data_IF_274789971608
#
_entry.id   IF_274789971608
#
_cell.length_a   1.000
_cell.length_b   1.000
_cell.length_c   1.000
_cell.angle_alpha   90.00
_cell.angle_beta   90.00
_cell.angle_gamma   90.00
#
_symmetry.space_group_name_H-M   'P 1'
#
loop_
_entity.id
_entity.type
_entity.pdbx_description
1 polymer ?
#
# COMPACT_ATOMS: atom_id res chain seq x y z
N UNK A 1 -14.32 6.89 19.06
CA UNK A 1 -13.85 6.66 17.36
C UNK A 1 -13.35 7.94 17.58
N UNK A 2 -11.70 7.92 16.98
CA UNK A 2 -11.39 8.47 16.51
C UNK A 2 -11.92 8.60 14.66
N UNK A 3 -11.83 10.23 14.41
CA UNK A 3 -11.50 10.15 12.77
C UNK A 3 -10.72 9.79 11.90
N UNK A 4 -9.89 9.98 12.48
CA UNK A 4 -8.36 8.55 11.88
C UNK A 4 -8.61 7.28 11.94
N UNK A 5 -9.64 6.80 12.83
CA UNK A 5 -9.78 5.48 12.60
C UNK A 5 -10.75 5.10 11.86
N UNK A 6 -11.89 5.99 11.49
CA UNK A 6 -12.41 6.23 10.15
C UNK A 6 -11.82 5.61 8.69
N UNK A 7 -10.97 6.65 8.99
CA UNK A 7 -10.09 7.15 8.07
C UNK A 7 -9.79 5.94 7.49
N UNK A 8 -8.75 5.22 8.35
CA UNK A 8 -7.80 3.97 8.32
C UNK A 8 -8.83 2.73 7.67
N UNK A 9 -10.52 2.64 8.63
CA UNK A 9 -11.59 1.64 8.03
C UNK A 9 -11.59 2.11 6.29
N UNK A 10 -12.27 2.80 6.12
CA UNK A 10 -12.59 3.66 4.80
C UNK A 10 -11.40 3.20 3.81
N UNK A 11 -10.27 3.50 4.23
CA UNK A 11 -8.83 3.29 2.93
C UNK A 11 -8.78 1.38 3.13
N UNK A 12 -8.69 1.00 3.92
CA UNK A 12 -8.93 -0.10 3.73
C UNK A 12 -9.74 -1.11 2.75
N UNK A 13 -11.03 -0.85 3.17
CA UNK A 13 -12.44 -1.38 2.60
C UNK A 13 -12.51 -1.01 1.16
N UNK A 14 -12.00 0.40 0.87
CA UNK A 14 -12.31 1.24 -0.45
C UNK A 14 -10.65 1.15 -1.23
N UNK A 15 -9.74 1.11 -0.34
CA UNK A 15 -8.29 1.08 -1.00
C UNK A 15 -7.88 -0.63 -1.56
N UNK A 16 -8.04 -1.18 -0.62
CA UNK A 16 -6.69 -2.01 -0.15
C UNK A 16 -8.51 -3.71 -0.76
N UNK A 17 -9.48 -3.50 -1.33
CA UNK A 17 -10.18 -4.74 -1.53
C UNK A 17 -10.27 -4.77 -3.05
N UNK A 18 -9.83 -3.50 -4.27
CA UNK A 18 -10.15 -3.35 -5.21
C UNK A 18 -8.79 -3.35 -5.78
N UNK A 19 -7.57 -2.88 -4.70
CA UNK A 19 -6.25 -3.13 -5.18
C UNK A 19 -5.83 -4.78 -5.04
N UNK A 20 -6.23 -5.70 -4.06
CA UNK A 20 -6.14 -7.37 -3.83
C UNK A 20 -6.77 -7.97 -5.41
N UNK A 21 -8.32 -7.58 -5.62
CA UNK A 21 -8.57 -7.66 -6.77
C UNK A 21 -7.85 -7.49 -7.81
N UNK A 22 -7.55 -6.01 -8.00
CA UNK A 22 -6.69 -6.12 -9.29
C UNK A 22 -5.21 -6.81 -9.18
N UNK A 23 -4.29 -6.98 -8.36
CA UNK A 23 -3.54 -7.96 -8.24
C UNK A 23 -3.55 -9.55 -8.46
N UNK A 24 -4.86 -10.08 -8.40
CA UNK A 24 -5.02 -10.94 -8.09
C UNK A 24 -5.47 -11.72 -9.42
N UNK A 25 -5.92 -10.98 -10.33
CA UNK A 25 -6.15 -10.85 -11.86
C UNK A 25 -6.06 -9.88 -12.71
N UNK A 26 -5.56 -10.94 -13.87
CA UNK A 26 -5.21 -10.06 -15.43
C UNK A 26 -3.85 -10.31 -15.54
N UNK A 27 -3.71 -9.69 -16.71
CA UNK A 27 -2.26 -9.56 -17.34
C UNK A 27 -1.00 -9.23 -16.28
N UNK A 28 0.17 -9.28 -16.91
CA UNK A 28 1.31 -9.21 -15.90
C UNK A 28 1.66 -7.47 -15.40
N UNK A 29 1.21 -6.96 -16.49
CA UNK A 29 1.06 -5.31 -16.11
C UNK A 29 -0.23 -4.99 -15.41
N UNK A 30 -1.26 -5.10 -15.21
CA UNK A 30 -2.34 -4.62 -14.17
C UNK A 30 -1.93 -5.42 -13.05
N UNK A 31 -1.66 -6.42 -12.93
CA UNK A 31 -1.22 -7.09 -11.96
C UNK A 31 -0.68 -6.28 -10.67
N UNK A 32 0.82 -6.12 -11.36
CA UNK A 32 2.05 -5.18 -10.60
C UNK A 32 1.00 -3.76 -10.44
N UNK A 33 0.24 -3.30 -11.19
CA UNK A 33 -0.50 -1.89 -10.77
C UNK A 33 -1.08 -2.06 -9.23
N UNK A 34 -1.57 -3.33 -9.47
CA UNK A 34 -2.79 -4.20 -8.18
C UNK A 34 -1.70 -4.05 -7.16
N UNK A 35 -0.47 -4.61 -7.37
CA UNK A 35 1.00 -4.72 -6.52
C UNK A 35 0.82 -3.40 -5.67
N UNK A 36 1.13 -2.63 -6.37
CA UNK A 36 2.21 -0.99 -6.14
C UNK A 36 0.97 0.17 -5.56
N UNK A 37 -0.73 -0.01 -5.70
CA UNK A 37 -1.65 0.32 -4.82
C UNK A 37 -1.71 -0.23 -3.59
N UNK A 38 -1.75 -1.51 -3.72
CA UNK A 38 -2.22 -2.07 -2.46
C UNK A 38 -0.52 -1.99 -0.90
N UNK A 39 0.85 -1.39 -1.55
CA UNK A 39 1.43 -1.41 -0.93
C UNK A 39 1.49 -0.11 -0.41
N UNK A 40 0.96 1.42 -1.59
CA UNK A 40 0.54 2.58 -1.03
C UNK A 40 -0.67 2.51 -0.19
N UNK A 41 -1.99 1.92 -0.06
CA UNK A 41 -2.77 1.48 0.45
C UNK A 41 -2.55 1.16 1.76
N UNK A 42 -1.86 0.36 1.94
CA UNK A 42 -1.28 -0.39 3.68
C UNK A 42 -0.69 0.92 4.05
N UNK A 43 0.23 1.57 3.58
CA UNK A 43 1.23 2.21 4.11
C UNK A 43 0.36 3.85 4.60
N UNK A 44 -0.64 4.00 3.91
CA UNK A 44 -1.38 5.11 4.33
C UNK A 44 -2.24 4.68 5.71
N UNK A 45 -2.56 3.63 5.40
CA UNK A 45 -3.62 2.72 6.30
C UNK A 45 -2.69 3.12 7.95
N UNK A 46 -1.69 2.68 7.73
CA UNK A 46 -0.86 2.22 8.91
C UNK A 46 -0.30 3.71 9.27
N UNK A 47 -0.22 4.73 8.41
CA UNK A 47 0.13 5.84 8.88
C UNK A 47 -1.44 6.65 9.67
N UNK A 48 -2.50 6.64 9.10
CA UNK A 48 -3.88 6.77 10.07
C UNK A 48 -4.23 6.28 11.29
N UNK A 49 -3.39 5.27 11.27
CA UNK A 49 -3.85 4.06 12.85
C UNK A 49 -2.64 4.51 13.60
N UNK A 50 -1.30 5.20 13.60
CA UNK A 50 -0.13 5.67 14.10
C UNK A 50 -0.56 7.26 14.48
N UNK A 51 -1.48 7.92 13.43
CA UNK A 51 -1.93 9.03 14.41
C UNK A 51 -3.41 8.84 14.85
N UNK A 52 -4.23 7.55 14.78
CA UNK A 52 -5.38 7.66 15.56
C UNK A 52 -5.25 7.23 16.82
N UNK A 53 -3.92 6.46 17.32
CA UNK A 53 -3.53 5.91 18.82
C UNK A 53 -2.75 7.64 19.27
N UNK A 54 -1.68 8.24 18.73
CA UNK A 54 -1.10 9.36 19.38
C UNK A 54 0.05 8.75 19.95
N UNK A 55 0.49 7.43 19.50
CA UNK A 55 1.79 7.04 19.55
C UNK A 55 2.56 7.38 18.38
N UNK A 56 3.69 8.12 18.88
CA UNK A 56 4.96 8.26 17.78
C UNK A 56 5.69 7.28 17.15
N UNK A 57 5.88 6.16 18.01
CA UNK A 57 6.72 5.25 17.49
C UNK A 57 5.50 4.28 16.85
N UNK A 58 4.68 4.26 16.53
CA UNK A 58 4.07 3.71 15.15
C UNK A 58 4.21 4.41 13.88
N UNK A 59 4.78 5.47 13.70
CA UNK A 59 5.05 6.30 12.88
C UNK A 59 6.67 5.63 11.85
N UNK A 60 6.98 4.96 12.53
CA UNK A 60 8.15 4.10 11.98
C UNK A 60 7.96 3.06 10.81
N UNK A 61 7.21 2.70 11.14
CA UNK A 61 6.53 1.39 10.29
C UNK A 61 6.05 1.69 8.93
N UNK A 62 4.75 2.88 8.80
CA UNK A 62 4.58 3.41 7.56
C UNK A 62 6.00 4.33 6.85
N UNK A 63 6.52 5.13 7.37
CA UNK A 63 7.21 5.61 6.73
C UNK A 63 8.96 4.68 6.23
N UNK A 64 9.32 3.51 7.26
CA UNK A 64 9.99 2.33 6.22
C UNK A 64 9.28 2.12 4.67
N UNK A 65 7.80 1.98 5.37
CA UNK A 65 7.49 1.35 3.78
C UNK A 65 7.39 2.43 2.85
N UNK A 66 6.98 3.32 2.78
CA UNK A 66 6.90 4.66 1.86
C UNK A 66 8.58 4.64 1.27
N UNK A 67 10.07 4.90 2.00
CA UNK A 67 11.27 4.86 1.37
C UNK A 67 11.24 3.44 0.50
N UNK A 68 10.58 2.52 1.15
CA UNK A 68 11.18 0.86 0.59
C UNK A 68 10.22 0.68 -1.08
N UNK A 69 8.99 1.48 -0.93
CA UNK A 69 8.00 1.35 -1.94
C UNK A 69 8.89 1.66 -3.50
N UNK A 70 9.41 2.69 -3.26
CA UNK A 70 10.54 3.03 -4.90
C UNK A 70 11.05 1.63 -4.80
N UNK A 71 11.85 1.60 -4.28
CA UNK A 71 12.92 1.10 -4.98
C UNK A 71 12.45 -0.52 -5.07
N UNK A 72 11.25 -0.73 -4.48
CA UNK A 72 10.31 -2.00 -4.68
C UNK A 72 9.57 -2.14 -6.05
N UNK A 73 9.19 -1.11 -6.49
CA UNK A 73 8.73 -1.01 -8.06
C UNK A 73 9.36 -1.27 -8.77
N UNK A 74 11.19 -0.30 -8.90
CA UNK A 74 11.94 -0.13 -9.44
C UNK A 74 12.32 -1.54 -9.88
N UNK A 75 12.26 -2.53 -8.61
CA UNK A 75 12.85 -3.86 -9.12
C UNK A 75 11.55 -4.86 -9.92
N UNK A 76 10.57 -4.70 -9.48
CA UNK A 76 9.56 -5.11 -10.53
C UNK A 76 9.51 -4.80 -11.64
N UNK A 77 9.19 -3.89 -12.21
CA UNK A 77 9.17 -2.90 -13.07
C UNK A 77 10.34 -3.44 -14.31
N UNK A 78 11.95 -3.69 -13.68
CA UNK A 78 12.86 -4.47 -13.99
C UNK A 78 12.71 -5.80 -14.43
N UNK A 79 11.77 -6.39 -13.26
CA UNK A 79 11.81 -7.89 -14.04
C UNK A 79 10.74 -8.10 -14.88
N UNK A 80 9.99 -7.30 -15.09
CA UNK A 80 8.41 -7.48 -15.87
C UNK A 80 9.48 -7.15 -17.02
N UNK A 81 10.10 -6.15 -17.50
CA UNK A 81 11.20 -6.03 -18.79
C UNK A 81 11.92 -6.83 -18.93
N UNK A 82 12.37 -7.76 -18.04
CA UNK A 82 13.84 -8.34 -18.60
C UNK A 82 12.58 -10.00 -19.37
N UNK A 83 11.69 -9.98 -19.62
CA UNK A 83 10.47 -11.17 -20.21
C UNK A 83 10.57 -10.48 -21.34
N UNK A 84 11.31 -11.52 -22.72
CA UNK A 84 11.26 -10.99 -23.63
C UNK A 84 9.65 -11.24 -24.82
#
# INVERSE_FOLDING_TARGET
MNLWLIGAVALLLGGMVPALYLASRGDPVPRLVGLVLSGQVATLALLLLAQGFGQSSYLIVPLVLAVLSFPGVLVFTRLLRARP
#
